data_IF_679021005039
#
_entry.id   IF_679021005039
#
_cell.length_a   1.000
_cell.length_b   1.000
_cell.length_c   1.000
_cell.angle_alpha   90.00
_cell.angle_beta   90.00
_cell.angle_gamma   90.00
#
_symmetry.space_group_name_H-M   'P 1'
#
loop_
_entity.id
_entity.type
_entity.pdbx_description
1 polymer ?
#
# COMPACT_ATOMS: atom_id res chain seq x y z
N UNK A 1 -16.40 -34.55 -7.21
CA UNK A 1 -15.34 -34.05 -8.27
C UNK A 1 -16.39 -33.33 -9.56
N UNK A 2 -15.81 -32.08 -9.39
CA UNK A 2 -16.61 -31.40 -10.57
C UNK A 2 -16.08 -31.44 -11.65
N UNK A 3 -16.12 -31.83 -12.80
CA UNK A 3 -16.00 -32.11 -14.54
C UNK A 3 -15.35 -30.49 -14.65
N UNK A 4 -13.92 -30.80 -14.54
CA UNK A 4 -13.26 -29.29 -15.23
C UNK A 4 -13.88 -29.45 -16.83
N UNK A 5 -14.60 -28.16 -16.84
CA UNK A 5 -15.54 -28.02 -17.85
C UNK A 5 -13.88 -26.62 -18.47
N UNK A 6 -13.28 -26.98 -19.72
CA UNK A 6 -12.54 -25.71 -20.23
C UNK A 6 -12.72 -24.72 -20.83
N UNK A 7 -14.35 -24.53 -21.19
CA UNK A 7 -15.08 -23.34 -21.48
C UNK A 7 -15.71 -22.97 -20.45
N UNK A 8 -15.92 -23.12 -19.20
CA UNK A 8 -15.63 -22.65 -18.10
C UNK A 8 -14.92 -21.97 -17.46
N UNK A 9 -13.36 -22.70 -17.51
CA UNK A 9 -12.37 -22.40 -16.96
C UNK A 9 -11.66 -21.05 -18.30
N UNK A 10 -11.66 -21.00 -19.82
CA UNK A 10 -11.92 -19.55 -20.43
C UNK A 10 -12.37 -18.42 -19.98
N UNK A 11 -13.90 -18.52 -19.58
CA UNK A 11 -14.52 -17.47 -19.41
C UNK A 11 -14.27 -16.96 -17.88
N UNK A 12 -13.77 -17.62 -17.27
CA UNK A 12 -13.05 -17.29 -15.94
C UNK A 12 -11.72 -16.60 -15.74
N UNK A 13 -10.76 -17.36 -16.33
CA UNK A 13 -9.77 -16.98 -16.65
C UNK A 13 -9.71 -15.51 -17.07
N UNK A 14 -10.83 -15.18 -18.48
CA UNK A 14 -10.61 -13.67 -19.03
C UNK A 14 -11.35 -12.78 -18.04
N UNK A 15 -12.38 -13.23 -17.70
CA UNK A 15 -12.92 -12.48 -16.36
C UNK A 15 -12.13 -11.31 -15.64
N UNK A 16 -10.74 -12.85 -15.00
CA UNK A 16 -10.11 -12.45 -14.20
C UNK A 16 -9.10 -11.31 -14.65
N UNK A 17 -8.46 -11.61 -16.04
CA UNK A 17 -7.81 -10.81 -16.87
C UNK A 17 -8.82 -9.17 -16.94
N UNK A 18 -9.78 -9.19 -17.47
CA UNK A 18 -10.48 -8.03 -17.62
C UNK A 18 -11.18 -7.52 -16.08
N UNK A 19 -11.05 -8.06 -15.29
CA UNK A 19 -11.53 -7.34 -13.60
C UNK A 19 -10.09 -6.49 -13.21
N UNK A 20 -8.75 -6.88 -13.69
CA UNK A 20 -7.88 -6.62 -13.09
C UNK A 20 -7.40 -5.45 -13.72
N UNK A 21 -7.48 -5.15 -15.26
CA UNK A 21 -7.30 -4.15 -16.04
C UNK A 21 -8.31 -3.26 -15.81
N UNK A 22 -9.69 -3.18 -15.28
CA UNK A 22 -10.70 -2.16 -15.17
C UNK A 22 -10.24 -1.74 -13.98
N UNK A 23 -10.15 -2.35 -13.01
CA UNK A 23 -9.56 -1.95 -11.95
C UNK A 23 -8.48 -0.96 -12.01
N UNK A 24 -7.68 -0.93 -13.03
CA UNK A 24 -6.54 0.51 -13.81
C UNK A 24 -6.43 1.41 -14.30
N UNK A 25 -7.80 0.92 -15.63
CA UNK A 25 -7.82 2.13 -16.55
C UNK A 25 -9.05 2.37 -16.66
N UNK A 26 -10.32 2.17 -15.89
CA UNK A 26 -11.91 2.88 -16.03
C UNK A 26 -12.35 2.37 -17.31
N UNK A 27 -11.90 1.76 -18.23
CA UNK A 27 -13.05 2.19 -19.07
C UNK A 27 -13.99 1.42 -19.46
N UNK A 28 -14.73 1.91 -20.61
CA UNK A 28 -16.31 1.73 -20.62
C UNK A 28 -16.46 0.58 -21.20
N UNK A 29 -15.24 0.08 -21.50
CA UNK A 29 -15.41 -1.66 -22.60
C UNK A 29 -15.12 -2.62 -22.37
N UNK A 30 -14.51 -2.91 -20.55
CA UNK A 30 -14.01 -3.29 -20.24
C UNK A 30 -14.18 -5.34 -19.80
N UNK A 31 -15.32 -5.42 -20.25
CA UNK A 31 -15.83 -6.94 -20.07
C UNK A 31 -16.30 -7.22 -21.46
N UNK A 32 -15.82 -6.90 -22.82
CA UNK A 32 -15.81 -7.25 -24.06
C UNK A 32 -16.23 -8.58 -24.40
N UNK A 33 -14.60 -9.08 -23.94
CA UNK A 33 -14.79 -10.78 -24.13
C UNK A 33 -15.13 -11.25 -23.34
N UNK A 34 -15.40 -11.58 -21.85
CA UNK A 34 -16.08 -11.74 -21.33
C UNK A 34 -17.32 -11.95 -21.83
N UNK A 35 -18.13 -11.09 -22.47
CA UNK A 35 -19.65 -10.94 -22.72
C UNK A 35 -20.00 -11.48 -23.59
N UNK A 36 -18.60 -11.89 -24.70
CA UNK A 36 -19.10 -12.44 -25.90
C UNK A 36 -18.92 -14.11 -25.41
N UNK A 37 -18.09 -14.32 -24.78
CA UNK A 37 -17.89 -16.01 -23.85
C UNK A 37 -18.78 -16.42 -23.68
N UNK A 38 -19.64 -15.63 -22.64
CA UNK A 38 -20.97 -16.10 -22.16
C UNK A 38 -22.06 -16.28 -23.16
N UNK A 39 -22.27 -14.91 -23.75
CA UNK A 39 -23.25 -15.42 -24.74
C UNK A 39 -22.63 -16.22 -25.96
N UNK A 40 -21.77 -16.79 -26.25
CA UNK A 40 -21.52 -18.17 -26.66
C UNK A 40 -21.86 -19.37 -26.34
N UNK A 41 -21.59 -19.64 -25.03
CA UNK A 41 -22.06 -20.31 -24.07
C UNK A 41 -23.24 -20.39 -23.32
N UNK A 42 -24.63 -19.44 -23.38
CA UNK A 42 -25.67 -19.57 -22.82
C UNK A 42 -26.59 -18.30 -23.86
N UNK A 43 -26.65 -18.99 -25.10
CA UNK A 43 -27.25 -18.12 -26.23
C UNK A 43 -28.69 -17.99 -25.76
N UNK A 44 -29.33 -18.48 -24.97
CA UNK A 44 -30.86 -18.01 -24.50
C UNK A 44 -30.61 -17.28 -23.14
N UNK A 45 -29.22 -16.56 -22.65
CA UNK A 45 -29.44 -15.75 -21.86
C UNK A 45 -29.58 -13.86 -22.22
N UNK A 46 -30.37 -13.29 -21.56
CA UNK A 46 -30.81 -11.72 -22.08
C UNK A 46 -29.45 -10.73 -21.75
N UNK A 47 -29.34 -9.83 -22.58
CA UNK A 47 -28.32 -9.26 -22.03
C UNK A 47 -28.55 -8.59 -20.50
N UNK A 48 -29.80 -8.42 -19.85
CA UNK A 48 -29.54 -8.36 -18.43
C UNK A 48 -28.95 -9.26 -17.66
N UNK A 49 -29.41 -10.80 -17.64
CA UNK A 49 -28.94 -11.36 -17.43
C UNK A 49 -27.01 -11.77 -17.02
N UNK A 50 -27.12 -11.18 -18.02
CA UNK A 50 -25.39 -11.37 -18.21
C UNK A 50 -24.99 -10.12 -17.68
N UNK A 51 -25.20 -9.50 -17.36
CA UNK A 51 -24.68 -8.39 -16.79
C UNK A 51 -24.96 -8.64 -14.90
N UNK A 52 -26.11 -9.79 -14.92
CA UNK A 52 -26.07 -10.35 -13.53
C UNK A 52 -25.11 -11.13 -13.29
N UNK A 53 -24.80 -11.99 -14.04
CA UNK A 53 -23.93 -12.95 -13.80
C UNK A 53 -22.58 -12.34 -13.67
N UNK A 54 -22.12 -10.76 -14.53
CA UNK A 54 -20.86 -10.44 -14.51
C UNK A 54 -20.80 -9.82 -12.71
N UNK A 55 -21.51 -9.02 -12.36
CA UNK A 55 -21.80 -8.46 -11.18
C UNK A 55 -21.88 -9.44 -10.13
N UNK A 56 -22.07 -10.46 -10.10
CA UNK A 56 -22.32 -11.54 -8.70
C UNK A 56 -20.75 -11.94 -9.16
N UNK A 57 -20.01 -12.26 -10.39
CA UNK A 57 -18.54 -12.70 -10.70
C UNK A 57 -17.47 -11.93 -10.16
N UNK A 58 -18.03 -10.46 -10.54
CA UNK A 58 -17.06 -9.22 -10.01
C UNK A 58 -17.03 -9.29 -8.40
N UNK A 59 -18.24 -9.14 -7.70
CA UNK A 59 -18.48 -9.37 -6.14
C UNK A 59 -17.35 -10.15 -5.73
N UNK A 60 -18.35 -11.34 -6.17
CA UNK A 60 -17.31 -12.91 -5.52
C UNK A 60 -15.83 -12.80 -5.89
N UNK A 61 -15.37 -11.84 -7.17
CA UNK A 61 -13.97 -11.83 -6.84
C UNK A 61 -13.63 -10.90 -5.53
N UNK A 62 -13.90 -10.00 -5.29
CA UNK A 62 -13.49 -8.82 -4.82
C UNK A 62 -13.82 -9.68 -2.94
N UNK A 63 -14.93 -10.48 -2.84
CA UNK A 63 -14.82 -11.36 -1.64
C UNK A 63 -14.06 -12.37 -1.09
N UNK A 64 -13.40 -12.63 -2.35
CA UNK A 64 -12.19 -13.92 -2.41
C UNK A 64 -11.01 -13.72 -2.43
N UNK A 65 -10.64 -11.91 -2.58
CA UNK A 65 -9.74 -11.63 -2.00
C UNK A 65 -9.69 -11.44 -0.36
N UNK A 66 -8.81 -12.25 0.36
CA UNK A 66 -8.91 -11.94 1.63
C UNK A 66 -8.20 -10.93 2.18
N UNK A 67 -8.86 -9.52 1.77
CA UNK A 67 -8.88 -8.29 2.14
C UNK A 67 -9.39 -8.08 3.49
N UNK A 68 -8.25 -7.76 4.59
CA UNK A 68 -8.08 -7.55 5.90
C UNK A 68 -8.36 -6.22 5.97
N UNK A 69 -9.25 -5.81 6.60
CA UNK A 69 -8.98 -4.11 6.75
C UNK A 69 -9.01 -3.74 8.53
N UNK A 70 -8.27 -3.47 9.39
CA UNK A 70 -8.49 -3.17 10.45
C UNK A 70 -8.08 -1.82 10.88
N UNK A 71 -9.27 -1.10 12.16
CA UNK A 71 -9.08 0.30 12.65
C UNK A 71 -7.67 0.21 13.83
N UNK A 72 -6.90 1.07 13.74
CA UNK A 72 -5.57 1.40 14.36
C UNK A 72 -5.82 3.03 14.92
N UNK A 73 -5.01 2.73 16.35
CA UNK A 73 -5.34 4.43 16.72
C UNK A 73 -4.58 4.67 17.40
N UNK A 74 -3.74 5.52 17.77
CA UNK A 74 -2.86 6.35 19.06
C UNK A 74 -4.07 7.30 19.57
N UNK A 75 -4.10 6.81 20.98
CA UNK A 75 -5.23 7.42 21.62
C UNK A 75 -4.09 7.12 23.39
N UNK A 76 -4.40 8.22 24.29
CA UNK A 76 -3.93 8.33 25.60
C UNK A 76 -4.36 6.66 26.51
N UNK A 77 -3.55 6.63 27.30
CA UNK A 77 -3.87 5.46 28.00
C UNK A 77 -4.80 5.04 28.90
N UNK A 78 -5.34 6.03 29.61
CA UNK A 78 -6.90 6.31 30.02
C UNK A 78 -7.75 5.96 28.47
N UNK A 79 -8.15 5.88 27.65
CA UNK A 79 -8.95 5.19 26.58
C UNK A 79 -8.53 3.39 26.45
N UNK A 80 -9.91 3.25 27.52
CA UNK A 80 -10.18 1.51 26.89
C UNK A 80 -11.23 1.18 25.53
N UNK A 81 -10.52 1.29 24.08
CA UNK A 81 -10.73 1.07 23.18
C UNK A 81 -10.23 -0.58 22.85
N UNK A 82 -11.35 -1.20 22.32
CA UNK A 82 -11.30 -1.91 21.11
C UNK A 82 -10.64 -1.93 19.97
N UNK A 83 -9.31 -1.36 19.71
CA UNK A 83 -8.51 -0.96 18.40
C UNK A 83 -7.14 -1.12 18.80
N UNK A 84 -6.53 -1.57 18.41
CA UNK A 84 -5.12 -1.79 18.21
C UNK A 84 -3.97 -0.58 18.63
N UNK A 85 -3.09 -0.71 19.12
CA UNK A 85 -2.27 0.62 19.24
C UNK A 85 -1.67 0.93 18.11
N UNK A 86 -1.37 1.76 17.25
CA UNK A 86 -0.73 2.28 16.00
C UNK A 86 0.92 2.44 16.25
N UNK A 87 1.52 2.12 17.57
CA UNK A 87 2.61 1.92 18.01
C UNK A 87 3.22 0.49 18.04
N UNK A 88 1.95 -0.22 18.32
CA UNK A 88 2.04 -2.02 18.89
C UNK A 88 1.84 -2.47 16.88
N UNK A 89 1.34 -1.92 16.31
CA UNK A 89 0.99 -2.31 14.85
C UNK A 89 2.19 -1.87 13.82
N UNK A 90 3.29 -0.73 14.53
CA UNK A 90 3.57 -0.27 13.13
C UNK A 90 5.23 -1.45 13.64
N UNK A 91 5.52 -1.37 14.83
CA UNK A 91 6.46 -2.37 15.17
C UNK A 91 6.38 -3.55 14.70
N UNK A 92 5.25 -4.33 15.05
CA UNK A 92 4.50 -5.62 14.58
C UNK A 92 4.57 -5.76 12.88
N UNK A 93 4.70 -4.57 12.28
CA UNK A 93 4.56 -5.05 10.58
C UNK A 93 5.95 -5.02 10.48
N UNK A 94 6.89 -3.79 11.12
CA UNK A 94 8.08 -3.76 10.14
C UNK A 94 9.10 -4.69 10.98
N UNK A 95 9.08 -5.29 11.94
CA UNK A 95 9.61 -6.28 12.84
C UNK A 95 9.36 -8.02 11.65
N UNK A 96 7.87 -7.67 11.02
CA UNK A 96 7.95 -8.96 10.55
C UNK A 96 7.99 -9.24 8.90
N UNK A 97 8.59 -7.73 8.18
CA UNK A 97 9.24 -7.86 6.87
C UNK A 97 10.33 -8.35 6.73
N UNK A 98 10.02 -9.63 5.55
CA UNK A 98 11.01 -10.14 5.19
C UNK A 98 11.62 -9.93 3.60
N UNK A 99 11.06 -9.31 2.58
CA UNK A 99 11.20 -8.28 1.42
C UNK A 99 11.29 -7.08 1.41
N UNK A 100 10.53 -6.42 1.92
CA UNK A 100 10.13 -4.72 1.24
C UNK A 100 9.80 -4.40 2.05
N UNK A 101 9.90 -3.05 2.40
CA UNK A 101 9.46 -1.74 3.75
C UNK A 101 9.63 -0.50 2.76
N UNK A 102 8.23 0.29 2.34
CA UNK A 102 8.02 1.46 1.73
C UNK A 102 7.50 2.13 2.29
N UNK A 103 7.72 3.18 3.03
CA UNK A 103 7.20 4.42 4.31
C UNK A 103 7.82 5.60 3.47
N UNK A 104 6.70 6.47 4.45
CA UNK A 104 6.37 8.27 4.34
C UNK A 104 6.91 8.79 5.27
N UNK A 105 8.05 9.35 5.52
CA UNK A 105 8.35 10.29 6.85
C UNK A 105 7.88 12.25 6.59
N UNK A 106 7.28 12.36 7.27
CA UNK A 106 6.87 13.97 6.82
C UNK A 106 7.96 14.62 8.39
N UNK A 107 7.72 14.12 9.56
CA UNK A 107 8.90 14.32 10.76
C UNK A 107 9.48 13.49 11.42
N UNK A 108 10.89 13.68 11.27
CA UNK A 108 11.68 12.63 12.17
C UNK A 108 11.95 13.13 13.72
N UNK A 109 11.79 12.38 14.19
CA UNK A 109 11.73 12.51 15.81
C UNK A 109 12.75 11.62 16.76
N UNK A 110 13.09 12.15 18.29
CA UNK A 110 13.10 10.57 18.55
C UNK A 110 13.00 9.37 18.59
N UNK A 111 11.54 9.20 18.38
CA UNK A 111 10.49 7.40 18.46
C UNK A 111 11.55 7.15 16.81
N UNK A 112 11.39 8.40 15.96
CA UNK A 112 12.22 7.51 14.44
C UNK A 112 13.31 6.69 14.46
N UNK A 113 14.28 7.79 15.62
CA UNK A 113 15.36 6.80 15.75
C UNK A 113 15.34 5.37 16.36
N UNK A 114 14.56 4.42 17.02
CA UNK A 114 14.21 3.58 17.57
C UNK A 114 14.12 2.46 15.89
N UNK A 115 12.77 3.05 15.36
CA UNK A 115 12.38 2.34 13.77
C UNK A 115 13.95 2.59 13.02
N UNK A 116 14.53 3.32 12.94
CA UNK A 116 15.59 3.71 11.89
C UNK A 116 16.67 2.32 12.39
N UNK A 117 17.06 2.37 13.39
CA UNK A 117 17.43 1.39 14.21
C UNK A 117 16.99 -0.30 13.45
N UNK A 118 16.12 -0.53 13.48
CA UNK A 118 14.84 -1.81 13.55
C UNK A 118 15.41 -1.50 11.57
N UNK A 119 15.09 -0.54 10.90
CA UNK A 119 15.20 -0.41 9.57
C UNK A 119 16.25 -0.94 8.76
N UNK A 120 17.56 -0.42 9.41
CA UNK A 120 18.40 -0.67 9.41
C UNK A 120 19.33 -1.93 9.58
N UNK A 121 18.59 -2.73 10.37
CA UNK A 121 18.67 -3.84 10.91
C UNK A 121 17.92 -4.73 9.24
N UNK A 122 17.15 -4.56 9.38
CA UNK A 122 15.99 -5.37 8.19
C UNK A 122 16.92 -5.17 7.33
N UNK A 123 17.23 -4.32 6.72
CA UNK A 123 18.31 -3.73 5.56
C UNK A 123 19.50 -4.44 5.21
N UNK A 124 20.02 -4.66 6.56
CA UNK A 124 21.29 -5.34 6.36
C UNK A 124 20.98 -7.28 6.33
N UNK A 125 19.91 -7.69 6.83
CA UNK A 125 18.97 -9.02 6.01
C UNK A 125 18.71 -9.16 5.06
N UNK A 126 18.86 -8.05 3.81
CA UNK A 126 18.52 -8.18 2.54
C UNK A 126 17.11 -7.86 2.13
N UNK A 127 16.15 -7.20 3.13
CA UNK A 127 15.01 -6.58 2.93
C UNK A 127 15.14 -4.93 2.55
N UNK A 128 14.41 -4.69 1.01
CA UNK A 128 14.67 -3.39 0.63
C UNK A 128 13.73 -2.37 1.28
N UNK A 129 14.38 -1.55 1.17
CA UNK A 129 13.96 -0.15 1.53
C UNK A 129 13.58 1.05 1.04
N UNK A 130 12.48 1.48 0.92
CA UNK A 130 12.25 2.44 -0.23
C UNK A 130 11.72 3.72 1.27
N UNK A 131 12.36 4.98 1.24
CA UNK A 131 11.90 5.79 2.35
C UNK A 131 11.73 7.07 1.21
N UNK A 132 9.99 7.72 1.64
CA UNK A 132 10.05 8.77 1.19
C UNK A 132 9.69 10.00 2.15
N UNK A 133 10.64 11.34 2.06
CA UNK A 133 10.83 12.07 2.74
C UNK A 133 10.59 13.60 2.58
N UNK A 134 9.61 14.42 3.46
CA UNK A 134 9.45 15.69 2.93
C UNK A 134 10.68 16.18 3.05
N UNK A 135 11.44 16.67 4.09
CA UNK A 135 12.69 17.48 3.66
C UNK A 135 13.81 17.01 4.66
N UNK A 136 14.39 16.38 3.55
CA UNK A 136 15.66 16.08 3.72
C UNK A 136 17.14 16.79 4.09
N UNK A 137 17.25 18.20 4.20
CA UNK A 137 17.90 19.19 4.69
C UNK A 137 17.75 19.61 6.25
N UNK A 138 16.73 19.30 6.47
CA UNK A 138 16.06 19.06 7.93
C UNK A 138 17.16 18.10 9.02
N UNK A 139 17.21 17.22 8.28
CA UNK A 139 17.62 15.56 8.73
C UNK A 139 18.60 14.96 8.17
N UNK A 140 19.48 15.73 7.94
CA UNK A 140 20.90 15.16 7.23
C UNK A 140 21.44 14.20 8.51
N UNK A 141 22.02 14.10 9.62
CA UNK A 141 22.65 13.36 10.71
C UNK A 141 22.01 11.78 10.58
N UNK A 142 20.57 11.98 10.40
CA UNK A 142 19.63 10.32 10.10
C UNK A 142 19.80 9.60 9.01
N UNK A 143 19.81 10.62 7.65
CA UNK A 143 20.18 10.50 6.23
C UNK A 143 21.77 9.70 6.24
N UNK A 144 22.65 10.43 6.75
CA UNK A 144 23.80 10.44 7.15
C UNK A 144 24.01 8.64 7.53
N UNK A 145 23.17 8.21 9.10
CA UNK A 145 23.51 7.06 9.75
C UNK A 145 22.93 6.38 8.55
N UNK A 146 21.61 6.34 8.05
CA UNK A 146 20.86 5.46 7.33
C UNK A 146 21.94 4.99 6.05
N UNK A 147 22.64 6.29 5.64
CA UNK A 147 23.74 5.82 4.20
C UNK A 147 24.72 4.84 4.89
N UNK A 148 25.39 5.27 6.16
CA UNK A 148 26.50 4.61 6.86
C UNK A 148 26.13 3.73 6.92
N UNK A 149 25.34 2.87 7.40
CA UNK A 149 24.65 1.54 7.29
C UNK A 149 24.01 0.41 6.41
N UNK A 150 23.19 1.92 5.00
CA UNK A 150 22.47 1.59 4.01
C UNK A 150 23.19 1.17 2.94
N UNK A 151 24.22 0.12 2.78
CA UNK A 151 24.93 -0.72 1.79
C UNK A 151 23.48 -1.15 0.45
N UNK A 152 23.25 -0.58 -0.03
CA UNK A 152 22.64 -1.09 -1.32
C UNK A 152 21.00 -0.89 -1.32
N UNK A 153 20.16 -1.43 0.12
CA UNK A 153 19.21 -2.01 -0.03
C UNK A 153 18.64 -0.88 0.68
N UNK A 154 18.60 0.16 1.17
CA UNK A 154 17.78 1.57 1.09
C UNK A 154 18.12 2.37 0.52
N UNK A 155 16.72 3.01 -0.16
CA UNK A 155 17.06 4.26 -1.07
C UNK A 155 16.21 5.44 -0.47
N UNK A 156 16.60 6.47 -0.61
CA UNK A 156 16.20 7.47 -0.31
C UNK A 156 15.53 8.59 -0.98
N UNK A 157 14.30 9.00 -1.14
CA UNK A 157 13.98 9.74 -2.03
C UNK A 157 13.40 11.44 -1.14
N UNK A 158 13.80 12.50 -1.74
CA UNK A 158 12.92 13.63 -1.44
C UNK A 158 12.11 13.93 -2.09
N UNK A 159 10.74 14.39 -1.57
CA UNK A 159 10.17 15.44 -1.88
C UNK A 159 10.37 16.30 -2.47
N UNK A 160 10.07 16.91 -3.83
CA UNK A 160 10.63 17.87 -4.80
C UNK A 160 9.82 18.94 -4.31
N UNK A 161 9.97 20.08 -3.31
CA UNK A 161 9.14 21.16 -3.10
C UNK A 161 9.07 21.99 -4.48
N UNK A 162 7.65 22.47 -5.09
CA UNK A 162 7.69 22.93 -5.80
C UNK A 162 7.93 24.85 -5.49
N UNK A 163 8.64 25.31 -6.25
CA UNK A 163 9.35 26.71 -5.76
C UNK A 163 8.07 27.93 -5.46
N UNK A 164 7.07 27.33 -5.92
CA UNK A 164 6.01 28.43 -6.54
C UNK A 164 5.13 28.34 -5.04
N UNK A 165 5.05 27.16 -4.64
CA UNK A 165 3.77 26.66 -3.39
C UNK A 165 4.96 26.13 -2.54
N UNK A 166 5.56 26.86 -1.58
CA UNK A 166 5.67 26.60 -0.38
C UNK A 166 5.30 26.03 0.95
N UNK A 167 4.28 25.94 -0.03
CA UNK A 167 2.99 25.02 1.60
C UNK A 167 3.08 23.63 1.22
N UNK A 168 3.52 23.27 -0.49
CA UNK A 168 3.30 21.80 -0.57
C UNK A 168 4.12 21.04 0.46
N UNK A 169 3.69 19.68 0.91
CA UNK A 169 4.35 18.58 1.71
C UNK A 169 3.96 17.11 1.03
N UNK A 170 4.56 16.80 1.91
CA UNK A 170 4.53 15.34 1.84
C UNK A 170 3.83 14.80 3.21
N UNK A 171 2.31 14.99 3.20
CA UNK A 171 1.76 15.11 4.35
C UNK A 171 1.51 13.36 4.66
N UNK A 172 1.33 12.51 3.49
CA UNK A 172 0.70 11.10 3.71
C UNK A 172 1.96 10.18 5.12
N UNK A 173 1.17 9.45 5.44
CA UNK A 173 2.17 8.55 6.29
C UNK A 173 1.41 7.24 6.19
N UNK A 174 1.97 6.74 5.73
CA UNK A 174 2.09 5.38 5.13
C UNK A 174 3.26 4.39 5.65
N UNK A 175 2.79 3.03 5.54
CA UNK A 175 4.04 1.79 5.47
C UNK A 175 3.50 0.62 4.75
N UNK A 176 4.27 0.07 3.93
CA UNK A 176 3.73 -1.00 3.73
C UNK A 176 4.97 -1.95 3.25
N UNK A 177 4.34 -2.90 3.75
CA UNK A 177 5.47 -4.19 4.01
C UNK A 177 5.12 -5.19 3.01
N UNK A 178 6.09 -6.02 2.43
CA UNK A 178 6.34 -7.37 1.76
C UNK A 178 5.13 -6.96 -0.07
N UNK A 179 4.52 -5.67 0.05
CA UNK A 179 3.85 -6.12 -1.18
C UNK A 179 2.22 -6.48 -0.68
N UNK A 180 2.14 -6.55 0.32
CA UNK A 180 1.06 -7.10 1.37
C UNK A 180 0.43 -6.52 2.39
N UNK A 181 0.82 -6.06 3.20
CA UNK A 181 0.61 -5.24 4.45
C UNK A 181 0.54 -3.90 4.39
N UNK A 182 -0.25 -3.06 4.30
CA UNK A 182 -0.18 -1.37 4.52
C UNK A 182 -1.04 -1.15 5.69
N UNK A 183 -0.50 0.21 6.32
CA UNK A 183 -0.66 0.79 7.13
C UNK A 183 -1.35 2.18 6.71
N UNK A 184 -2.30 3.19 6.45
CA UNK A 184 -2.28 4.28 6.47
C UNK A 184 -2.83 5.10 7.61
N UNK A 185 -1.95 6.12 8.07
CA UNK A 185 -2.47 6.61 9.42
C UNK A 185 -2.62 8.18 9.36
N UNK A 186 -3.02 8.96 10.16
CA UNK A 186 -2.95 10.33 10.40
C UNK A 186 -1.59 10.54 11.61
N UNK A 187 -1.29 9.56 12.45
CA UNK A 187 -0.12 9.51 13.24
C UNK A 187 1.10 9.53 12.05
N UNK A 188 1.64 11.13 12.46
CA UNK A 188 3.38 11.07 12.20
C UNK A 188 4.01 9.92 13.13
N UNK A 189 5.32 9.44 12.21
CA UNK A 189 6.62 8.61 12.80
C UNK A 189 6.95 9.53 14.24
N UNK A 190 6.53 10.29 14.85
CA UNK A 190 6.66 10.41 16.21
C UNK A 190 6.31 10.60 17.45
N UNK A 191 7.16 10.68 18.56
CA UNK A 191 6.69 10.64 19.95
C UNK A 191 5.51 10.66 19.98
N UNK A 192 4.31 12.14 19.74
CA UNK A 192 3.61 12.61 19.98
C UNK A 192 2.23 12.06 18.73
N UNK A 193 2.90 11.48 17.78
CA UNK A 193 2.16 10.52 16.13
C UNK A 193 1.64 9.64 17.20
N UNK A 194 2.72 8.82 17.88
CA UNK A 194 2.82 7.85 18.05
C UNK A 194 2.18 7.09 19.20
N UNK A 195 1.86 7.74 20.31
CA UNK A 195 1.63 7.87 21.65
C UNK A 195 1.17 8.90 22.46
N UNK A 196 1.17 10.07 22.05
CA UNK A 196 0.49 10.94 22.74
C UNK A 196 -0.93 11.53 22.32
N UNK A 197 -1.10 11.66 20.86
CA UNK A 197 -2.03 12.24 20.47
C UNK A 197 -3.17 11.43 19.96
N UNK A 198 -4.25 11.70 19.22
CA UNK A 198 -5.51 11.14 19.22
C UNK A 198 -5.31 11.20 17.48
N UNK A 199 -4.89 9.56 17.12
CA UNK A 199 -5.08 9.96 15.79
C UNK A 199 -5.20 8.41 15.15
N UNK A 200 -5.87 8.17 14.16
CA UNK A 200 -6.31 6.85 13.77
C UNK A 200 -5.89 6.71 12.26
N UNK A 201 -5.60 5.52 12.10
CA UNK A 201 -5.54 4.56 10.75
C UNK A 201 -5.84 3.49 10.50
N UNK A 202 -6.12 2.99 9.14
CA UNK A 202 -6.56 1.51 8.81
C UNK A 202 -4.99 0.50 8.61
N UNK A 203 -4.86 -0.53 9.11
CA UNK A 203 -4.19 -1.41 8.73
C UNK A 203 -4.61 -2.35 7.87
N UNK A 204 -4.40 -2.55 6.28
CA UNK A 204 -4.99 -3.46 5.21
C UNK A 204 -3.55 -4.37 4.98
N UNK A 205 -4.63 -5.82 4.78
CA UNK A 205 -3.92 -6.93 4.48
C UNK A 205 -4.34 -7.39 2.83
N UNK A 206 -3.66 -6.44 2.07
CA UNK A 206 -4.04 -6.58 0.68
C UNK A 206 -2.83 -6.35 -0.28
N UNK A 207 -2.56 -7.43 -1.26
CA UNK A 207 -1.50 -7.42 -2.10
C UNK A 207 -2.09 -6.63 -3.18
N UNK A 208 -3.19 -6.36 -3.45
CA UNK A 208 -3.95 -5.27 -5.05
C UNK A 208 -3.72 -3.86 -3.95
N UNK A 209 -4.37 -3.93 -2.82
CA UNK A 209 -4.19 -2.01 -2.57
C UNK A 209 -2.59 -2.00 -2.55
N UNK A 210 -1.72 -2.92 -1.70
CA UNK A 210 -0.40 -2.80 -1.43
C UNK A 210 0.34 -2.33 -2.49
N UNK A 211 -0.10 -2.79 -3.97
CA UNK A 211 0.90 -3.06 -5.09
C UNK A 211 0.48 -1.34 -6.04
N UNK A 212 -1.10 -1.17 -5.63
CA UNK A 212 -1.87 0.39 -6.11
C UNK A 212 -1.10 1.14 -5.68
N UNK A 213 -0.65 1.18 -3.92
CA UNK A 213 0.21 2.45 -3.65
C UNK A 213 1.69 2.67 -4.37
N UNK A 214 2.41 1.35 -3.99
CA UNK A 214 3.48 0.96 -4.74
C UNK A 214 3.85 1.45 -6.04
N UNK A 215 3.02 1.27 -7.24
CA UNK A 215 2.89 1.77 -7.99
C UNK A 215 2.45 3.28 -8.36
N UNK A 216 1.16 3.94 -7.34
CA UNK A 216 1.42 5.60 -7.45
C UNK A 216 2.95 6.10 -6.90
N UNK A 217 3.61 5.77 -6.03
CA UNK A 217 4.84 6.07 -5.51
C UNK A 217 5.65 5.97 -6.69
N UNK A 218 5.41 5.09 -7.23
CA UNK A 218 6.81 5.03 -8.34
C UNK A 218 6.51 6.04 -10.09
N UNK A 219 4.86 6.40 -10.01
CA UNK A 219 4.36 6.97 -11.40
C UNK A 219 4.88 8.62 -10.46
N UNK A 220 4.93 8.83 -9.04
CA UNK A 220 5.08 10.51 -8.53
C UNK A 220 6.71 9.98 -8.69
N UNK A 221 7.54 8.96 -8.71
CA UNK A 221 9.10 9.24 -8.80
C UNK A 221 9.29 9.56 -10.32
N UNK A 222 8.45 8.90 -11.27
CA UNK A 222 8.87 9.04 -12.61
C UNK A 222 8.95 10.63 -13.20
N UNK A 223 7.69 11.28 -12.41
CA UNK A 223 6.97 12.59 -12.43
C UNK A 223 8.43 13.38 -11.87
N UNK A 224 8.94 12.75 -11.66
CA UNK A 224 9.91 13.97 -10.37
C UNK A 224 9.35 14.69 -9.48
N UNK A 225 8.06 14.40 -8.85
CA UNK A 225 7.83 15.03 -7.33
C UNK A 225 8.73 13.96 -6.60
N UNK A 226 8.91 12.88 -6.69
CA UNK A 226 10.35 12.53 -5.47
C UNK A 226 11.02 12.70 -6.17
N UNK A 227 12.96 12.46 -5.53
CA UNK A 227 13.92 12.66 -5.92
C UNK A 227 14.55 11.80 -5.69
N UNK A 228 15.40 10.98 -6.11
CA UNK A 228 16.57 10.29 -5.24
C UNK A 228 17.93 10.82 -4.99
N UNK A 229 17.67 10.98 -3.15
CA UNK A 229 18.45 11.66 -2.50
C UNK A 229 19.92 11.03 -2.66
N UNK A 230 20.87 11.74 -3.12
CA UNK A 230 22.55 11.66 -3.58
C UNK A 230 23.26 10.55 -2.37
#
# INVERSE_FOLDING_TARGET
MWHEDLGIDIIVQTLKDEIEQYTLLNAMDAFKKSISLIEKRFPNCESREIMDILQMACKLYDCSSDERCELVITAPSSFKLKARKTKLVVNSILSSAEKSITLTGYSISEYFSEMIELIIQKSTQGVYVNLYLNDTQKHQDVIERLNTYASKFIKIFSYNQNSDDKMSALHAKLIVVDGHTSLISSANLSYHGMQGNVEMGVLIESTGKAQAIESLLKTLREQKVFTKFK
#
